data_IF_505852292131
#
_entry.id   IF_505852292131
#
_cell.length_a   1.000
_cell.length_b   1.000
_cell.length_c   1.000
_cell.angle_alpha   90.00
_cell.angle_beta   90.00
_cell.angle_gamma   90.00
#
_symmetry.space_group_name_H-M   'P 1'
#
loop_
_entity.id
_entity.type
_entity.pdbx_description
1 polymer ?
#
# COMPACT_ATOMS: atom_id res chain seq x y z
N UNK A 1 5.83 66.22 11.06
CA UNK A 1 4.82 64.70 11.15
C UNK A 1 5.45 63.74 10.25
N UNK A 2 5.95 62.79 11.32
CA UNK A 2 6.52 61.71 10.57
C UNK A 2 6.50 60.23 11.35
N UNK A 3 5.18 60.13 11.40
CA UNK A 3 5.31 58.72 11.65
C UNK A 3 5.65 57.49 12.01
N UNK A 4 7.05 57.09 12.39
CA UNK A 4 7.57 55.81 12.66
C UNK A 4 6.50 54.37 12.83
N UNK A 5 6.23 53.88 11.95
CA UNK A 5 5.52 52.00 11.74
C UNK A 5 6.69 51.45 12.05
N UNK A 6 6.33 51.29 13.38
CA UNK A 6 7.20 49.86 13.84
C UNK A 6 6.65 48.60 12.89
N UNK A 7 7.36 47.68 12.37
CA UNK A 7 6.76 46.46 11.98
C UNK A 7 6.85 45.50 13.01
N UNK A 8 6.41 44.91 13.13
CA UNK A 8 6.30 43.48 14.11
C UNK A 8 7.09 42.11 13.16
N UNK A 9 7.94 41.89 13.35
CA UNK A 9 8.47 40.88 12.40
C UNK A 9 8.12 39.60 13.72
N UNK A 10 7.03 38.93 12.82
CA UNK A 10 6.68 37.32 13.19
C UNK A 10 7.70 36.75 12.94
N UNK A 11 8.22 36.14 13.74
CA UNK A 11 8.94 35.12 13.31
C UNK A 11 8.40 33.72 13.25
N UNK A 12 8.16 33.42 12.02
CA UNK A 12 7.88 31.76 11.89
C UNK A 12 8.50 30.96 12.07
N UNK A 13 8.45 30.19 13.21
CA UNK A 13 9.61 29.35 13.67
C UNK A 13 9.03 27.99 12.41
N UNK A 14 10.57 28.16 11.67
CA UNK A 14 10.59 26.77 11.01
C UNK A 14 11.40 25.37 11.97
N UNK A 15 10.01 24.48 11.96
CA UNK A 15 10.94 23.43 12.50
C UNK A 15 11.35 22.85 11.63
N UNK A 16 12.60 22.75 11.71
CA UNK A 16 13.70 21.50 10.42
C UNK A 16 13.07 20.26 11.02
N UNK A 17 12.74 19.98 10.21
CA UNK A 17 12.22 18.56 10.12
C UNK A 17 13.55 17.93 9.88
N UNK A 18 14.45 16.94 10.70
CA UNK A 18 15.69 16.29 10.40
C UNK A 18 15.69 15.50 8.54
N UNK A 19 16.54 15.96 8.02
CA UNK A 19 16.44 15.73 6.71
C UNK A 19 17.27 14.39 6.52
N UNK A 20 17.02 13.87 7.63
CA UNK A 20 17.37 11.61 7.83
C UNK A 20 16.67 11.38 6.30
N UNK A 21 17.56 10.69 5.49
CA UNK A 21 17.62 9.41 4.54
C UNK A 21 16.55 8.80 4.72
N UNK A 22 15.16 8.76 4.06
CA UNK A 22 13.65 8.14 3.92
C UNK A 22 14.29 6.89 3.48
N UNK A 23 14.59 5.65 4.36
CA UNK A 23 15.42 4.33 4.12
C UNK A 23 13.53 3.69 4.00
N UNK A 24 13.59 2.77 3.25
CA UNK A 24 12.49 1.46 2.66
C UNK A 24 12.27 1.20 3.77
N UNK A 25 11.50 0.60 4.62
CA UNK A 25 11.08 -0.40 5.38
C UNK A 25 12.09 -1.64 5.19
N UNK A 26 12.67 -2.63 5.95
CA UNK A 26 13.48 -4.22 5.55
C UNK A 26 12.84 -4.75 5.64
N UNK A 27 12.43 -6.17 4.54
CA UNK A 27 11.64 -7.35 4.32
C UNK A 27 12.73 -8.14 4.98
N UNK A 28 12.07 -8.87 5.55
CA UNK A 28 12.65 -9.92 6.14
C UNK A 28 11.89 -11.02 6.51
N UNK A 29 11.68 -12.36 6.00
CA UNK A 29 11.27 -13.59 5.56
C UNK A 29 11.80 -14.87 5.88
N UNK A 30 11.14 -16.06 6.15
CA UNK A 30 11.07 -17.01 6.18
C UNK A 30 10.78 -17.90 5.47
N UNK A 31 10.90 -18.99 5.03
CA UNK A 31 9.93 -20.18 3.99
C UNK A 31 9.73 -21.29 4.63
N UNK A 32 8.42 -21.41 5.02
CA UNK A 32 7.84 -22.70 5.78
C UNK A 32 9.20 -23.62 4.72
N UNK A 33 9.93 -25.14 5.74
CA UNK A 33 10.54 -25.82 4.87
C UNK A 33 9.63 -27.23 4.50
N UNK A 34 8.90 -27.33 5.09
CA UNK A 34 8.16 -28.93 4.97
C UNK A 34 8.35 -29.36 3.28
N UNK A 35 8.96 -31.12 3.05
CA UNK A 35 8.72 -31.42 2.28
C UNK A 35 9.06 -31.68 0.82
N UNK A 36 9.92 -30.51 0.71
CA UNK A 36 10.35 -30.15 -0.50
C UNK A 36 9.20 -29.63 -1.59
N UNK A 37 8.50 -29.15 -1.22
CA UNK A 37 7.10 -28.58 -2.04
C UNK A 37 7.30 -26.70 -1.62
N UNK A 38 6.16 -26.45 -2.86
CA UNK A 38 6.35 -24.69 -2.54
C UNK A 38 7.88 -24.18 -2.86
N UNK A 39 8.41 -23.44 -1.97
CA UNK A 39 9.69 -22.28 -2.04
C UNK A 39 10.37 -23.20 -2.01
N UNK A 40 10.91 -24.41 -1.96
CA UNK A 40 12.06 -25.29 -1.98
C UNK A 40 11.53 -26.62 -2.97
N UNK A 41 10.62 -26.76 -3.80
CA UNK A 41 10.17 -27.69 -5.11
C UNK A 41 11.23 -27.96 -5.50
N UNK A 42 12.22 -28.94 -5.72
CA UNK A 42 13.21 -29.11 -6.20
C UNK A 42 12.68 -29.49 -8.17
N UNK A 43 11.05 -29.40 -8.45
CA UNK A 43 11.07 -30.03 -10.03
C UNK A 43 11.64 -28.92 -11.08
N UNK A 44 11.74 -29.35 -12.15
CA UNK A 44 12.07 -28.78 -13.09
C UNK A 44 11.75 -27.13 -13.23
N UNK A 45 12.50 -26.59 -13.07
CA UNK A 45 11.46 -25.21 -13.61
C UNK A 45 10.91 -24.90 -14.95
N UNK A 46 9.83 -24.36 -15.43
CA UNK A 46 8.69 -24.12 -16.44
C UNK A 46 9.29 -22.93 -16.58
N UNK A 47 9.97 -22.30 -16.40
CA UNK A 47 10.89 -20.87 -16.98
C UNK A 47 12.31 -21.29 -17.13
N UNK A 48 12.99 -20.88 -18.48
CA UNK A 48 14.42 -21.00 -18.62
C UNK A 48 14.91 -20.15 -17.95
N UNK A 49 16.40 -20.87 -17.24
CA UNK A 49 17.29 -19.61 -16.46
C UNK A 49 17.10 -20.09 -15.20
N UNK A 50 16.18 -20.79 -14.38
CA UNK A 50 16.23 -21.48 -13.30
C UNK A 50 16.12 -22.64 -13.14
N UNK A 51 17.15 -23.75 -11.76
CA UNK A 51 17.20 -24.84 -11.86
C UNK A 51 16.11 -25.38 -11.08
N UNK A 52 15.22 -24.91 -10.60
CA UNK A 52 13.86 -25.21 -9.48
C UNK A 52 12.59 -24.43 -9.51
N UNK A 53 11.71 -25.04 -9.90
CA UNK A 53 10.31 -23.99 -9.61
C UNK A 53 10.03 -23.26 -7.97
N UNK A 54 11.06 -24.16 -7.27
CA UNK A 54 11.10 -23.62 -6.03
C UNK A 54 12.00 -22.57 -6.17
N UNK A 55 13.14 -22.46 -6.94
CA UNK A 55 13.99 -20.93 -7.28
C UNK A 55 13.15 -19.84 -7.73
N UNK A 56 12.17 -20.55 -8.46
CA UNK A 56 11.52 -19.55 -9.65
C UNK A 56 10.67 -18.48 -8.46
N UNK A 57 9.97 -19.66 -7.41
CA UNK A 57 8.87 -19.31 -6.46
C UNK A 57 10.02 -18.24 -5.54
N UNK A 58 10.81 -18.28 -5.08
CA UNK A 58 11.76 -17.65 -4.40
C UNK A 58 12.16 -16.30 -5.04
N UNK A 59 12.09 -16.23 -5.89
CA UNK A 59 12.68 -15.60 -6.93
C UNK A 59 11.61 -14.75 -7.26
N UNK A 60 10.39 -14.62 -7.48
CA UNK A 60 9.10 -13.81 -7.35
C UNK A 60 8.69 -13.20 -6.04
N UNK A 61 8.65 -14.25 -4.95
CA UNK A 61 8.80 -13.64 -4.12
C UNK A 61 9.58 -12.46 -3.50
N UNK A 62 10.79 -12.81 -3.50
CA UNK A 62 11.69 -11.50 -2.88
C UNK A 62 11.63 -10.28 -4.25
N UNK A 63 11.52 -10.23 -5.44
CA UNK A 63 11.22 -9.09 -6.22
C UNK A 63 9.77 -8.09 -5.51
N UNK A 64 8.35 -9.29 -5.13
CA UNK A 64 7.62 -8.64 -5.18
C UNK A 64 7.25 -7.92 -3.39
N UNK A 65 8.47 -9.30 -2.20
CA UNK A 65 9.03 -8.01 -0.86
C UNK A 65 9.60 -6.80 -1.19
N UNK A 66 10.56 -6.81 -1.93
CA UNK A 66 11.09 -5.63 -2.55
C UNK A 66 10.42 -4.35 -2.70
N UNK A 67 9.33 -4.44 -3.38
CA UNK A 67 8.40 -3.73 -4.07
C UNK A 67 7.78 -3.19 -3.24
N UNK A 68 6.75 -4.04 -2.24
CA UNK A 68 5.67 -3.74 -0.89
C UNK A 68 6.80 -2.80 0.09
N UNK A 69 7.89 -3.55 0.10
CA UNK A 69 9.22 -2.66 0.91
C UNK A 69 9.34 -1.13 0.75
N UNK A 70 9.44 -1.02 -0.70
CA UNK A 70 9.69 0.08 -1.40
C UNK A 70 8.33 1.01 -1.14
N UNK A 71 7.38 0.99 -0.86
CA UNK A 71 5.93 1.87 -0.77
C UNK A 71 6.22 2.62 0.93
N UNK A 72 6.52 2.01 1.37
CA UNK A 72 6.85 2.72 3.02
C UNK A 72 8.56 3.22 3.17
N UNK A 73 8.24 4.10 4.25
CA UNK A 73 9.63 4.74 4.90
C UNK A 73 9.59 4.19 6.21
N UNK A 74 10.75 3.42 6.70
CA UNK A 74 11.27 3.13 8.10
C UNK A 74 10.49 4.56 8.97
N UNK A 75 9.63 4.43 10.06
CA UNK A 75 9.15 5.16 11.23
C UNK A 75 10.58 5.39 12.19
N UNK A 76 11.56 4.04 12.25
CA UNK A 76 12.46 4.14 13.23
C UNK A 76 13.64 3.49 12.36
N UNK A 77 14.85 3.84 13.06
CA UNK A 77 16.22 2.93 12.45
C UNK A 77 16.05 1.31 12.42
N UNK A 78 16.15 0.58 11.73
CA UNK A 78 16.22 -0.74 11.31
C UNK A 78 14.84 -1.17 11.52
N UNK A 79 13.67 -0.40 11.38
CA UNK A 79 12.16 -1.23 11.07
C UNK A 79 12.44 -2.62 9.94
N UNK A 80 11.99 -3.96 10.48
CA UNK A 80 11.85 -4.63 9.66
C UNK A 80 10.11 -5.25 9.44
N UNK A 81 10.07 -5.91 8.49
CA UNK A 81 8.63 -6.23 8.42
C UNK A 81 9.09 -7.76 8.43
N UNK A 82 8.72 -8.60 9.20
CA UNK A 82 9.00 -9.78 9.30
C UNK A 82 7.86 -10.67 9.00
N UNK A 83 8.21 -11.65 7.51
CA UNK A 83 7.03 -12.49 6.50
C UNK A 83 7.33 -14.31 7.57
N UNK A 84 5.91 -14.82 7.55
CA UNK A 84 6.52 -16.07 7.16
C UNK A 84 5.46 -16.74 6.20
N UNK A 85 6.22 -16.97 5.06
CA UNK A 85 5.70 -17.18 3.65
C UNK A 85 5.89 -18.88 3.68
N UNK A 86 4.36 -19.46 3.12
CA UNK A 86 4.35 -20.83 2.99
C UNK A 86 3.96 -20.65 1.39
N UNK A 87 3.67 -22.32 0.84
CA UNK A 87 2.89 -22.79 -0.16
C UNK A 87 2.21 -24.16 0.50
N UNK A 88 0.74 -23.91 0.48
CA UNK A 88 0.00 -24.62 1.14
C UNK A 88 -1.12 -24.86 0.53
N UNK A 89 -1.95 -26.12 0.28
CA UNK A 89 -2.98 -26.59 -0.29
C UNK A 89 -4.73 -25.56 0.62
N UNK A 90 -4.75 -24.32 -0.17
CA UNK A 90 -5.87 -23.38 0.54
C UNK A 90 -7.39 -24.17 0.26
N UNK A 91 -7.05 -25.47 -0.80
CA UNK A 91 -8.87 -25.54 -1.01
C UNK A 91 -8.89 -25.12 -2.54
N UNK A 92 -10.09 -24.99 -3.35
CA UNK A 92 -10.64 -24.22 -4.19
C UNK A 92 -11.48 -23.25 -4.64
N UNK A 93 -10.54 -22.05 -5.67
CA UNK A 93 -11.43 -20.80 -5.40
C UNK A 93 -10.33 -19.67 -4.16
N UNK A 94 -9.53 -20.27 -3.73
CA UNK A 94 -9.06 -19.41 -3.23
C UNK A 94 -7.14 -19.38 -3.98
N UNK A 95 -6.30 -18.29 -4.13
CA UNK A 95 -4.96 -18.16 -4.58
C UNK A 95 -4.00 -17.96 -3.46
N UNK A 96 -4.40 -16.87 -2.73
CA UNK A 96 -3.32 -16.99 -1.35
C UNK A 96 -4.05 -16.83 -0.52
N UNK A 97 -3.38 -15.99 0.73
CA UNK A 97 -3.78 -15.94 1.85
C UNK A 97 -3.49 -15.32 3.18
N UNK A 98 -3.17 -13.89 3.39
CA UNK A 98 -2.40 -13.40 3.99
C UNK A 98 -2.89 -12.83 5.54
N UNK A 99 -2.43 -12.69 6.21
CA UNK A 99 -2.98 -11.71 7.27
C UNK A 99 -1.54 -11.75 8.57
N UNK A 100 -2.12 -11.08 9.61
CA UNK A 100 -1.15 -10.84 10.63
C UNK A 100 -1.06 -12.37 11.39
N UNK A 101 0.03 -11.94 12.18
CA UNK A 101 0.50 -12.92 13.01
C UNK A 101 0.04 -13.21 14.63
N UNK A 102 -0.40 -11.66 14.93
CA UNK A 102 -1.17 -11.05 16.20
C UNK A 102 -1.42 -9.81 15.98
N UNK A 103 -2.52 -9.33 17.03
CA UNK A 103 -2.72 -7.71 17.25
C UNK A 103 -2.21 -7.51 18.41
N UNK A 104 -2.23 -6.50 19.01
CA UNK A 104 -1.98 -5.65 20.22
C UNK A 104 -2.49 -4.16 19.81
N UNK A 105 -2.97 -3.60 20.97
CA UNK A 105 -3.26 -2.48 21.43
C UNK A 105 -3.00 -1.38 22.11
N UNK A 106 -2.93 -0.51 23.26
CA UNK A 106 -2.44 0.30 23.82
C UNK A 106 -0.95 0.10 24.70
N UNK A 107 -0.52 -0.50 23.57
CA UNK A 107 1.18 0.18 23.49
C UNK A 107 2.11 1.39 23.74
N UNK A 108 1.47 2.39 23.94
CA UNK A 108 2.42 3.76 24.19
C UNK A 108 3.29 3.90 22.84
N UNK A 109 2.60 5.19 22.08
CA UNK A 109 3.19 6.08 21.43
C UNK A 109 2.85 7.37 21.01
N UNK A 110 3.92 8.36 21.10
CA UNK A 110 4.08 9.69 20.47
C UNK A 110 3.48 9.94 19.40
N UNK A 111 2.95 8.92 18.17
CA UNK A 111 2.95 9.22 17.15
C UNK A 111 1.01 9.50 17.08
N UNK A 112 1.26 10.53 15.95
CA UNK A 112 -0.07 11.50 16.04
C UNK A 112 -1.71 10.30 15.70
N UNK A 113 -1.19 9.57 15.29
CA UNK A 113 -2.26 8.17 14.18
C UNK A 113 -2.73 7.00 15.01
N UNK A 114 -1.17 7.30 16.87
CA UNK A 114 -1.82 5.88 17.54
C UNK A 114 -3.63 6.32 18.28
N UNK A 115 -3.81 5.86 18.63
CA UNK A 115 -5.53 5.50 19.27
C UNK A 115 -5.14 4.87 20.77
N UNK A 116 -5.79 4.78 21.54
CA UNK A 116 -6.06 3.77 22.63
C UNK A 116 -7.07 3.39 22.57
N UNK A 117 -7.32 1.90 23.01
CA UNK A 117 -8.34 0.97 22.82
C UNK A 117 -8.47 0.87 21.14
N UNK A 118 -7.69 0.65 20.22
CA UNK A 118 -7.84 0.68 19.12
C UNK A 118 -6.54 -1.09 18.58
N UNK A 119 -7.03 -2.23 18.33
CA UNK A 119 -5.91 -3.14 17.71
C UNK A 119 -5.49 -2.84 16.78
N UNK A 120 -3.86 -2.94 16.50
CA UNK A 120 -3.15 -2.69 15.66
C UNK A 120 -2.21 -4.07 15.42
N UNK A 121 -2.02 -4.02 13.72
CA UNK A 121 -1.40 -5.59 13.30
C UNK A 121 -0.35 -5.51 14.26
N UNK A 122 0.32 -6.49 14.43
CA UNK A 122 1.89 -6.53 15.05
C UNK A 122 2.94 -5.91 14.06
N UNK A 123 2.81 -5.73 12.74
CA UNK A 123 3.60 -5.23 11.77
C UNK A 123 3.07 -3.63 12.02
N UNK A 124 2.09 -3.11 12.13
CA UNK A 124 1.70 -1.87 12.13
C UNK A 124 1.82 -0.88 13.17
N UNK A 125 1.56 -1.81 14.09
CA UNK A 125 2.23 -1.62 16.04
C UNK A 125 3.66 -1.51 15.80
N UNK A 126 4.71 -2.12 15.22
CA UNK A 126 6.26 -1.88 15.59
C UNK A 126 6.15 -0.61 14.51
N UNK A 127 5.59 -0.05 13.39
CA UNK A 127 5.79 1.21 12.64
C UNK A 127 5.06 2.37 13.70
N UNK A 128 3.67 2.69 13.88
CA UNK A 128 2.94 3.23 14.68
C UNK A 128 3.70 3.48 15.95
N UNK A 129 4.32 2.19 16.54
CA UNK A 129 4.91 2.66 18.21
C UNK A 129 6.40 3.13 17.89
N UNK A 130 6.71 3.22 16.55
CA UNK A 130 8.17 3.64 16.08
C UNK A 130 9.48 3.30 16.98
N UNK A 131 9.59 1.67 17.29
CA UNK A 131 10.32 0.90 18.01
C UNK A 131 9.31 -0.92 17.58
N UNK A 132 10.81 -1.24 17.81
CA UNK A 132 10.54 -2.96 17.82
C UNK A 132 9.61 -3.09 19.05
N UNK A 133 8.68 -3.57 18.76
CA UNK A 133 7.86 -4.45 19.80
C UNK A 133 7.44 -5.84 19.92
N UNK A 134 7.43 -6.20 18.53
CA UNK A 134 8.01 -7.76 17.89
C UNK A 134 8.90 -7.97 17.31
N UNK A 135 9.64 -8.50 17.55
CA UNK A 135 10.95 -9.23 16.88
C UNK A 135 10.90 -10.74 16.40
N UNK A 136 9.78 -11.16 16.15
CA UNK A 136 9.13 -12.70 15.50
C UNK A 136 8.43 -11.94 13.78
N UNK A 137 8.24 -13.06 13.26
CA UNK A 137 7.46 -12.69 12.25
C UNK A 137 6.17 -11.91 12.84
N UNK A 138 5.95 -11.03 11.95
CA UNK A 138 4.57 -9.93 12.65
C UNK A 138 3.05 -10.48 11.34
N UNK A 139 3.58 -10.80 10.30
CA UNK A 139 2.32 -11.54 9.46
C UNK A 139 3.06 -12.75 8.91
N UNK A 140 1.96 -13.25 8.36
CA UNK A 140 1.74 -14.60 6.87
C UNK A 140 1.12 -14.73 5.84
N UNK A 141 1.53 -15.15 5.19
CA UNK A 141 1.37 -14.98 3.70
C UNK A 141 1.61 -16.64 3.10
N UNK A 142 0.51 -17.75 2.47
CA UNK A 142 0.02 -18.67 2.40
C UNK A 142 -0.20 -18.87 0.89
N UNK A 143 0.49 -19.36 -0.08
CA UNK A 143 0.49 -19.31 -1.47
C UNK A 143 -0.32 -20.86 -1.97
N UNK A 144 -1.69 -21.03 -2.97
CA UNK A 144 -2.48 -22.01 -3.33
C UNK A 144 -0.79 -23.39 -3.62
N UNK A 145 -0.87 -24.37 -3.25
CA UNK A 145 -0.30 -25.26 -3.84
C UNK A 145 -1.49 -26.45 -5.12
N UNK A 146 -2.64 -26.40 -4.94
CA UNK A 146 -3.47 -27.05 -6.05
C UNK A 146 -3.12 -26.70 -7.26
N UNK A 147 -3.10 -27.74 -7.95
CA UNK A 147 -2.62 -27.57 -9.30
C UNK A 147 -3.48 -27.21 -10.64
N UNK A 148 -4.93 -26.93 -9.97
CA UNK A 148 -5.86 -26.20 -10.99
C UNK A 148 -5.38 -24.91 -11.06
N UNK A 149 -4.22 -23.75 -10.21
CA UNK A 149 -3.68 -22.84 -10.43
C UNK A 149 -2.79 -22.94 -11.50
N UNK A 150 -2.75 -22.11 -12.48
CA UNK A 150 -1.73 -22.02 -13.33
C UNK A 150 -0.69 -20.57 -12.63
N UNK A 151 -0.03 -20.40 -12.08
CA UNK A 151 0.93 -19.15 -12.08
C UNK A 151 1.83 -18.84 -12.88
N UNK A 152 1.71 -16.99 -13.37
CA UNK A 152 2.53 -16.63 -14.17
C UNK A 152 3.94 -16.22 -13.04
N UNK A 153 4.94 -16.39 -13.24
CA UNK A 153 6.47 -16.20 -12.53
C UNK A 153 6.84 -14.93 -12.88
N UNK A 154 6.61 -13.94 -13.41
CA UNK A 154 7.16 -12.71 -13.58
C UNK A 154 7.32 -11.78 -12.71
N UNK A 155 8.63 -11.19 -12.19
CA UNK A 155 8.89 -10.85 -11.14
C UNK A 155 8.54 -9.51 -10.75
N UNK A 156 7.81 -8.58 -12.44
CA UNK A 156 6.92 -7.49 -12.27
C UNK A 156 5.21 -7.65 -12.60
N UNK A 157 5.23 -6.72 -12.85
CA UNK A 157 3.26 -6.57 -13.32
C UNK A 157 3.52 -6.33 -14.52
N UNK A 158 4.55 -5.99 -15.49
CA UNK A 158 4.26 -5.61 -16.85
C UNK A 158 4.29 -6.68 -17.94
N UNK A 159 4.28 -7.75 -17.67
CA UNK A 159 4.05 -9.18 -18.17
C UNK A 159 2.41 -8.95 -18.32
N UNK A 160 2.09 -9.32 -19.88
CA UNK A 160 0.95 -10.35 -20.32
C UNK A 160 0.02 -11.51 -19.59
N UNK A 161 -0.47 -11.39 -18.33
CA UNK A 161 -1.14 -12.77 -17.89
C UNK A 161 -1.61 -13.77 -19.37
N UNK A 162 -1.26 -15.30 -19.28
CA UNK A 162 -2.17 -16.11 -20.04
C UNK A 162 -3.54 -16.08 -19.70
N UNK A 163 -4.34 -16.60 -20.48
CA UNK A 163 -5.52 -17.15 -20.52
C UNK A 163 -6.00 -18.03 -19.16
N UNK A 164 -6.41 -18.09 -17.90
CA UNK A 164 -6.47 -18.81 -16.85
C UNK A 164 -4.86 -18.37 -15.89
N UNK A 165 -4.01 -17.94 -16.11
CA UNK A 165 -3.15 -17.95 -15.49
C UNK A 165 -3.44 -16.55 -14.49
N UNK A 166 -2.76 -17.05 -13.07
CA UNK A 166 -2.49 -16.15 -11.93
C UNK A 166 -1.11 -15.57 -12.00
N UNK A 167 -1.32 -14.12 -11.58
CA UNK A 167 0.22 -13.51 -11.46
C UNK A 167 0.87 -14.02 -9.78
N UNK A 168 2.01 -14.62 -9.80
CA UNK A 168 2.39 -14.88 -8.54
C UNK A 168 3.09 -13.96 -8.11
N UNK A 169 3.30 -12.58 -8.56
CA UNK A 169 3.79 -11.40 -8.12
C UNK A 169 2.52 -10.58 -7.51
N UNK A 170 2.21 -10.51 -8.01
CA UNK A 170 0.74 -9.71 -7.84
C UNK A 170 -0.11 -10.53 -6.58
N UNK A 171 -0.45 -11.93 -6.75
CA UNK A 171 -0.91 -12.64 -5.39
C UNK A 171 0.03 -12.03 -4.05
N UNK A 172 1.87 -12.11 -4.62
CA UNK A 172 2.69 -12.14 -3.09
C UNK A 172 2.40 -10.72 -2.49
N UNK A 173 2.26 -9.59 -3.08
CA UNK A 173 2.41 -8.13 -3.52
C UNK A 173 0.37 -8.26 -2.20
N UNK A 174 -0.24 -8.45 -2.67
CA UNK A 174 -1.67 -8.48 -2.71
C UNK A 174 -1.25 -9.20 -0.84
N UNK A 175 -1.20 -10.89 -0.95
CA UNK A 175 -1.51 -11.12 0.62
C UNK A 175 -0.14 -10.14 1.58
N UNK A 176 0.76 -9.64 1.55
CA UNK A 176 1.94 -9.21 2.25
C UNK A 176 1.38 -7.61 2.36
N UNK A 177 0.01 -7.37 1.88
CA UNK A 177 -0.82 -5.70 2.18
C UNK A 177 -1.85 -5.92 3.26
N UNK A 178 -2.89 -7.34 3.22
CA UNK A 178 -3.25 -7.85 3.80
C UNK A 178 -2.52 -8.09 5.76
N UNK A 179 -1.42 -9.13 5.31
CA UNK A 179 -0.50 -9.28 6.24
C UNK A 179 -0.48 -6.84 7.16
N UNK A 180 0.23 -6.47 6.11
CA UNK A 180 0.38 -5.13 6.99
C UNK A 180 -0.93 -4.93 7.65
N UNK A 181 -1.76 -4.76 7.31
CA UNK A 181 -2.99 -4.03 8.34
C UNK A 181 -4.40 -4.17 7.31
N UNK A 182 -4.43 -4.56 6.00
CA UNK A 182 -6.30 -4.66 5.55
C UNK A 182 -6.45 -5.22 5.57
N UNK A 183 -7.38 -5.52 6.75
CA UNK A 183 -7.69 -6.92 6.94
C UNK A 183 -8.98 -6.13 8.01
N UNK A 184 -9.73 -7.18 8.14
CA UNK A 184 -11.07 -6.61 8.87
C UNK A 184 -10.87 -7.94 10.32
N UNK A 185 -11.14 -7.99 11.64
CA UNK A 185 -11.17 -8.70 12.75
C UNK A 185 -12.86 -8.80 13.40
N UNK A 186 -13.68 -9.26 12.46
CA UNK A 186 -15.19 -9.45 13.02
C UNK A 186 -15.36 -10.73 13.22
N UNK A 187 -16.08 -11.08 13.96
CA UNK A 187 -17.03 -12.51 14.07
C UNK A 187 -18.17 -12.50 13.47
N UNK A 188 -18.27 -13.08 12.28
CA UNK A 188 -19.27 -12.75 11.37
C UNK A 188 -20.53 -13.97 12.00
N UNK A 189 -20.32 -14.25 12.67
CA UNK A 189 -21.54 -15.06 14.13
C UNK A 189 -22.75 -13.69 14.56
N UNK A 190 -22.28 -12.88 14.94
CA UNK A 190 -22.64 -12.44 16.26
C UNK A 190 -22.22 -10.68 15.72
N UNK A 191 -21.06 -10.46 14.75
CA UNK A 191 -20.82 -8.92 14.68
C UNK A 191 -20.05 -8.25 15.46
N UNK A 192 -19.20 -9.16 16.74
CA UNK A 192 -18.66 -8.66 17.59
C UNK A 192 -17.25 -8.24 17.07
N UNK A 193 -16.75 -7.56 17.79
CA UNK A 193 -14.94 -7.62 17.47
C UNK A 193 -14.89 -8.80 18.49
N UNK A 194 -13.58 -9.33 18.16
CA UNK A 194 -12.78 -9.78 19.17
C UNK A 194 -11.73 -8.77 20.23
N UNK A 195 -11.89 -8.32 21.10
CA UNK A 195 -10.91 -7.43 21.67
C UNK A 195 -11.53 -6.01 21.13
N UNK A 196 -10.97 -4.87 20.60
CA UNK A 196 -10.84 -3.67 20.10
C UNK A 196 -11.36 -3.62 18.80
N UNK A 197 -11.96 -2.74 18.46
CA UNK A 197 -12.01 -2.35 16.45
C UNK A 197 -10.50 -2.41 16.29
N UNK A 198 -10.18 -2.95 15.56
CA UNK A 198 -8.65 -3.02 14.47
C UNK A 198 -8.82 -1.05 13.99
N UNK A 199 -7.58 -0.94 13.80
CA UNK A 199 -7.08 0.47 12.81
C UNK A 199 -7.71 0.78 11.62
N UNK A 200 -7.96 -0.37 11.34
CA UNK A 200 -8.62 -0.55 9.88
C UNK A 200 -10.41 -0.17 9.70
N UNK A 201 -10.70 -1.19 10.97
CA UNK A 201 -12.29 -1.10 11.75
C UNK A 201 -12.45 0.46 11.95
N UNK A 202 -11.51 1.48 12.25
CA UNK A 202 -12.13 2.79 12.68
C UNK A 202 -12.03 3.69 11.51
N UNK A 203 -11.60 3.35 10.27
CA UNK A 203 -11.89 4.37 9.20
C UNK A 203 -12.97 4.06 8.94
N UNK A 204 -13.86 2.67 8.79
CA UNK A 204 -14.95 2.51 8.35
C UNK A 204 -16.42 3.30 8.83
N UNK A 205 -17.16 3.38 7.72
CA UNK A 205 -18.28 4.02 7.80
C UNK A 205 -19.68 3.03 6.94
N UNK A 206 -20.59 3.07 7.58
CA UNK A 206 -21.71 2.45 7.25
C UNK A 206 -22.78 3.77 6.61
N UNK A 207 -22.75 3.88 5.35
CA UNK A 207 -23.50 4.96 4.25
C UNK A 207 -25.01 4.97 3.60
N UNK A 208 -26.18 5.27 4.80
CA UNK A 208 -27.31 5.08 3.94
C UNK A 208 -28.05 5.99 4.00
N UNK A 209 -27.42 7.00 3.85
CA UNK A 209 -27.39 8.65 3.30
C UNK A 209 -26.76 9.62 4.52
N UNK A 210 -26.64 9.06 5.96
CA UNK A 210 -26.01 9.62 7.14
C UNK A 210 -24.84 8.43 7.30
N UNK A 211 -23.67 8.98 7.10
CA UNK A 211 -22.48 8.41 7.48
C UNK A 211 -22.34 7.74 9.03
N UNK A 212 -22.59 6.37 9.43
CA UNK A 212 -22.25 6.36 11.03
C UNK A 212 -20.73 5.74 11.16
N UNK A 213 -20.63 5.74 11.95
CA UNK A 213 -19.42 4.53 12.43
C UNK A 213 -19.18 3.71 12.64
N UNK A 214 -18.94 2.61 11.71
CA UNK A 214 -18.67 1.21 11.38
C UNK A 214 -18.17 0.68 13.50
N UNK A 215 -17.20 1.07 13.60
CA UNK A 215 -16.62 0.81 15.10
C UNK A 215 -17.69 1.36 16.16
N UNK A 216 -18.06 2.24 16.07
CA UNK A 216 -19.59 2.67 16.83
C UNK A 216 -20.52 2.04 16.53
N UNK A 217 -21.14 0.91 16.15
CA UNK A 217 -22.12 0.29 15.62
C UNK A 217 -22.33 -0.73 16.88
N UNK A 218 -23.54 -1.46 17.41
CA UNK A 218 -23.57 -2.79 17.93
C UNK A 218 -23.91 -3.46 17.48
N UNK A 219 -23.27 -4.50 18.09
CA UNK A 219 -22.77 -5.72 17.53
C UNK A 219 -24.10 -6.22 16.80
N UNK A 220 -25.23 -6.37 17.01
CA UNK A 220 -26.39 -6.59 16.05
C UNK A 220 -26.43 -5.63 14.58
N UNK A 221 -26.01 -3.85 14.63
CA UNK A 221 -25.98 -3.65 13.80
C UNK A 221 -24.77 -3.93 12.46
N UNK A 222 -23.83 -4.19 13.32
CA UNK A 222 -22.43 -4.51 12.75
C UNK A 222 -22.65 -5.65 11.90
N UNK A 223 -23.45 -6.76 12.80
CA UNK A 223 -24.00 -7.91 11.52
C UNK A 223 -24.75 -8.15 10.65
N UNK A 224 -25.75 -6.64 10.91
CA UNK A 224 -26.32 -6.07 9.17
C UNK A 224 -25.35 -5.59 8.39
N UNK A 225 -24.29 -4.60 8.71
CA UNK A 225 -23.43 -3.85 7.85
C UNK A 225 -22.58 -4.58 7.04
N UNK A 226 -22.35 -6.21 7.43
CA UNK A 226 -21.24 -6.80 6.97
C UNK A 226 -22.17 -7.46 5.80
N UNK A 227 -23.10 -7.64 5.59
CA UNK A 227 -23.95 -8.01 4.34
C UNK A 227 -25.22 -7.03 3.54
N UNK A 228 -24.67 -5.73 4.04
CA UNK A 228 -25.61 -4.80 2.66
C UNK A 228 -25.23 -4.26 2.15
N UNK A 229 -24.00 -4.20 1.57
CA UNK A 229 -23.15 -3.53 0.68
C UNK A 229 -23.06 -2.06 0.70
N UNK A 230 -22.96 -1.48 1.87
CA UNK A 230 -22.88 -0.27 2.10
C UNK A 230 -22.11 0.40 3.36
N UNK A 231 -21.12 -0.75 3.20
CA UNK A 231 -19.68 0.13 3.81
C UNK A 231 -18.59 0.70 3.22
N UNK A 232 -18.23 1.81 3.63
CA UNK A 232 -17.52 2.90 2.88
C UNK A 232 -15.96 3.05 3.68
N UNK A 233 -15.14 3.49 3.14
CA UNK A 233 -13.51 4.08 3.63
C UNK A 233 -13.81 5.37 3.65
N UNK A 234 -13.09 5.67 5.24
CA UNK A 234 -13.77 7.48 5.48
C UNK A 234 -12.42 8.00 5.95
N UNK A 235 -11.50 7.50 5.62
CA UNK A 235 -9.91 7.76 5.86
C UNK A 235 -9.91 9.12 4.94
N UNK A 236 -8.77 10.34 5.17
CA UNK A 236 -9.08 11.14 4.07
C UNK A 236 -8.07 11.25 3.08
N UNK A 237 -6.54 10.59 3.43
CA UNK A 237 -5.69 10.32 2.29
C UNK A 237 -6.06 9.15 1.64
N UNK A 238 -7.23 7.62 1.81
CA UNK A 238 -7.64 7.03 1.22
C UNK A 238 -8.83 7.39 0.41
N UNK A 239 -9.88 8.71 0.56
CA UNK A 239 -10.60 9.23 0.06
C UNK A 239 -10.19 9.73 -0.97
N UNK A 240 -9.40 11.04 -0.80
CA UNK A 240 -8.43 11.72 -1.58
C UNK A 240 -7.86 10.93 -3.03
N UNK A 241 -6.92 9.82 -2.34
CA UNK A 241 -6.61 8.82 -3.44
C UNK A 241 -7.81 8.64 -4.27
N UNK A 242 -8.95 8.00 -4.16
CA UNK A 242 -10.17 7.80 -4.49
C UNK A 242 -11.24 9.12 -5.49
N UNK A 243 -9.77 10.37 -5.78
CA UNK A 243 -10.93 11.44 -5.77
C UNK A 243 -11.70 12.22 -5.41
N UNK A 244 -11.76 12.08 -3.90
CA UNK A 244 -12.81 12.52 -2.94
C UNK A 244 -13.88 11.71 -2.67
N UNK A 245 -14.29 10.59 -3.04
CA UNK A 245 -14.80 10.16 -3.40
C UNK A 245 -14.78 8.71 -2.09
N UNK A 246 -15.69 8.19 -0.97
CA UNK A 246 -15.16 7.43 -0.55
C UNK A 246 -15.67 6.25 -1.02
N UNK A 247 -13.98 5.11 -1.23
CA UNK A 247 -13.62 4.10 -1.08
C UNK A 247 -15.15 2.88 -0.73
N UNK A 248 -15.56 2.24 -1.64
CA UNK A 248 -16.50 1.00 -1.80
C UNK A 248 -16.08 -0.45 -0.92
N UNK A 249 -16.44 -0.53 0.14
CA UNK A 249 -15.81 -1.75 0.34
C UNK A 249 -16.47 -3.23 0.38
N UNK A 250 -16.10 -4.12 -0.34
CA UNK A 250 -16.93 -5.37 -0.30
C UNK A 250 -17.90 -6.02 1.39
N UNK A 251 -19.17 -5.82 1.11
CA UNK A 251 -19.61 -6.25 2.09
C UNK A 251 -20.88 -7.48 1.56
N UNK A 252 -20.94 -8.34 0.46
CA UNK A 252 -22.23 -9.01 0.29
C UNK A 252 -22.86 -9.43 1.39
N UNK A 253 -24.35 -10.01 0.19
CA UNK A 253 -24.88 -11.28 0.98
C UNK A 253 -24.98 -12.01 0.24
N UNK A 254 -24.90 -13.35 0.65
CA UNK A 254 -24.24 -13.60 2.21
C UNK A 254 -22.40 -13.29 2.31
N UNK A 255 -22.60 -13.18 3.57
CA UNK A 255 -21.31 -13.11 4.25
C UNK A 255 -19.90 -13.79 3.54
N UNK A 256 -18.76 -13.46 2.96
CA UNK A 256 -17.79 -14.25 2.46
C UNK A 256 -16.49 -14.02 3.59
N UNK A 257 -16.19 -15.09 4.22
CA UNK A 257 -15.28 -14.64 5.20
C UNK A 257 -13.67 -14.75 4.05
N UNK A 258 -13.14 -15.26 3.13
CA UNK A 258 -12.00 -14.71 2.48
C UNK A 258 -12.36 -13.22 1.58
N UNK A 259 -13.15 -12.85 1.58
CA UNK A 259 -13.18 -11.52 0.99
C UNK A 259 -14.21 -9.91 1.66
N UNK A 260 -15.32 -10.36 2.51
CA UNK A 260 -15.88 -8.97 2.44
C UNK A 260 -15.12 -8.43 4.07
N UNK A 261 -15.11 -7.38 3.66
CA UNK A 261 -14.59 -6.00 4.52
C UNK A 261 -13.10 -6.22 4.40
N UNK A 262 -12.44 -6.74 3.96
CA UNK A 262 -10.96 -6.70 3.82
C UNK A 262 -10.60 -6.37 2.03
N UNK A 263 -11.46 -6.47 1.08
CA UNK A 263 -11.49 -6.34 0.08
C UNK A 263 -12.55 -5.02 -0.55
N UNK A 264 -11.75 -4.34 -1.48
CA UNK A 264 -12.55 -3.27 -2.27
C UNK A 264 -13.81 -4.25 -2.94
N UNK A 265 -14.82 -3.18 -3.29
CA UNK A 265 -16.62 -3.67 -4.08
C UNK A 265 -15.88 -4.24 -5.71
N UNK A 266 -15.94 -4.92 -5.87
CA UNK A 266 -15.37 -5.13 -7.06
C UNK A 266 -16.39 -4.80 -8.55
N UNK A 267 -17.81 -4.42 -8.27
CA UNK A 267 -18.84 -3.62 -9.06
C UNK A 267 -18.52 -2.72 -9.35
N UNK A 268 -17.62 -1.61 -8.64
CA UNK A 268 -17.12 -0.32 -8.71
C UNK A 268 -15.46 -0.18 -9.42
N UNK A 269 -14.77 -1.49 -8.66
CA UNK A 269 -13.52 -0.86 -9.13
C UNK A 269 -12.75 -2.19 -10.06
N UNK A 270 -13.63 -3.38 -10.60
CA UNK A 270 -13.16 -3.93 -11.40
C UNK A 270 -12.59 -3.61 -12.37
N UNK A 271 -12.83 -3.05 -12.85
CA UNK A 271 -12.56 -2.21 -14.27
C UNK A 271 -11.47 -1.57 -14.18
N UNK A 272 -10.97 -1.40 -13.08
CA UNK A 272 -9.80 -0.46 -12.33
C UNK A 272 -8.44 -1.82 -12.32
N UNK A 273 -8.62 -2.88 -11.72
CA UNK A 273 -7.91 -3.86 -11.76
C UNK A 273 -6.91 -3.51 -10.33
N UNK A 274 -7.34 -3.09 -9.51
CA UNK A 274 -6.81 -2.67 -8.32
C UNK A 274 -6.55 -3.89 -7.39
N UNK A 275 -5.13 -4.05 -6.69
CA UNK A 275 -4.64 -4.98 -6.16
C UNK A 275 -5.35 -5.22 -5.12
N UNK A 276 -6.44 -4.81 -4.52
CA UNK A 276 -7.22 -5.26 -3.07
C UNK A 276 -8.71 -5.68 -4.02
N UNK A 277 -8.34 -6.16 -5.27
CA UNK A 277 -9.84 -7.01 -6.16
C UNK A 277 -9.91 -8.94 -5.14
N UNK A 278 -10.16 -9.19 -4.94
CA UNK A 278 -10.73 -10.46 -4.69
C UNK A 278 -10.27 -11.54 -5.52
N UNK A 279 -9.80 -11.58 -6.65
CA UNK A 279 -8.95 -12.28 -7.55
C UNK A 279 -8.35 -11.10 -8.76
N UNK A 280 -7.77 -11.34 -9.59
CA UNK A 280 -6.90 -11.10 -10.61
C UNK A 280 -8.05 -10.91 -11.56
N UNK A 281 -8.78 -9.45 -11.99
CA UNK A 281 -9.25 -9.77 -13.29
C UNK A 281 -9.10 -9.66 -14.55
N UNK A 282 -9.65 -11.14 -14.89
CA UNK A 282 -9.22 -11.52 -16.82
C UNK A 282 -9.41 -10.18 -17.68
N UNK A 283 -10.01 -9.13 -17.12
CA UNK A 283 -10.75 -8.07 -18.15
C UNK A 283 -10.12 -7.11 -18.32
N UNK A 284 -9.12 -6.80 -17.12
CA UNK A 284 -8.35 -5.58 -17.77
C UNK A 284 -6.57 -6.16 -16.90
N UNK A 285 -5.67 -5.75 -17.78
CA UNK A 285 -4.21 -5.96 -17.03
C UNK A 285 -4.16 -5.31 -15.56
N UNK A 286 -4.55 -6.34 -14.70
CA UNK A 286 -4.23 -6.22 -12.93
C UNK A 286 -3.18 -4.80 -12.92
N UNK A 287 -3.75 -4.05 -12.48
CA UNK A 287 -2.68 -2.74 -12.40
C UNK A 287 -2.35 -2.90 -10.78
N UNK A 288 -0.91 -3.67 -11.07
CA UNK A 288 -0.72 -4.32 -9.89
C UNK A 288 -0.33 -3.57 -8.92
N UNK A 289 0.13 -2.43 -9.15
CA UNK A 289 0.45 -1.16 -8.26
C UNK A 289 -0.45 -0.34 -7.09
N UNK A 290 -0.45 -1.13 -6.21
CA UNK A 290 -0.93 -0.29 -4.97
C UNK A 290 -1.54 1.61 -5.14
N UNK A 291 -2.64 1.62 -5.94
CA UNK A 291 -3.06 2.73 -6.42
C UNK A 291 -3.17 4.14 -5.26
N UNK A 292 -2.69 5.00 -5.77
CA UNK A 292 -2.98 6.03 -4.81
C UNK A 292 -4.39 5.86 -3.74
N UNK A 293 -5.16 5.39 -4.13
CA UNK A 293 -6.81 4.92 -3.00
C UNK A 293 -5.75 3.83 -1.93
N UNK A 294 -5.29 2.86 -2.39
CA UNK A 294 -5.16 1.49 -1.47
C UNK A 294 -3.50 2.46 -0.41
N UNK A 295 -3.11 2.86 -1.11
CA UNK A 295 -1.58 3.49 -0.25
C UNK A 295 -1.90 4.57 0.55
N UNK A 296 -3.44 5.55 0.13
CA UNK A 296 -4.04 6.58 0.81
C UNK A 296 -4.46 5.39 2.59
N UNK A 297 -5.21 4.37 2.22
CA UNK A 297 -5.91 3.49 3.10
C UNK A 297 -4.57 2.93 3.94
N UNK A 298 -3.58 2.61 4.09
CA UNK A 298 -2.73 2.47 4.36
C UNK A 298 -2.09 3.36 5.12
N UNK A 299 -1.89 4.81 4.68
CA UNK A 299 -1.25 5.86 5.21
C UNK A 299 -2.01 6.06 6.27
N UNK A 300 -3.20 6.43 6.11
CA UNK A 300 -4.26 6.66 6.95
C UNK A 300 -4.51 5.85 8.53
N UNK A 301 -4.21 4.41 8.31
CA UNK A 301 -4.06 3.90 9.74
C UNK A 301 -2.40 4.29 9.91
N UNK A 302 -1.80 4.23 9.82
CA UNK A 302 -0.22 4.72 10.31
C UNK A 302 0.90 5.17 9.54
N UNK A 303 0.43 4.10 8.27
CA UNK A 303 2.05 4.31 7.85
C UNK A 303 2.68 5.29 7.27
N UNK A 304 3.84 5.32 7.17
CA UNK A 304 4.55 6.11 6.55
C UNK A 304 4.50 6.25 5.13
N UNK A 305 4.31 7.07 4.21
CA UNK A 305 4.48 6.99 2.73
C UNK A 305 6.11 6.68 2.74
N UNK A 306 6.50 6.08 1.47
CA UNK A 306 7.93 6.31 0.48
C UNK A 306 7.79 7.63 -0.12
N UNK A 307 8.31 8.96 -0.05
CA UNK A 307 8.10 9.86 -0.73
C UNK A 307 9.76 9.76 -1.48
N UNK A 308 9.86 10.45 -2.74
CA UNK A 308 10.64 10.38 -4.05
C UNK A 308 11.22 12.22 -3.16
N UNK A 309 12.23 12.27 -2.88
CA UNK A 309 12.71 13.26 -2.29
C UNK A 309 13.88 13.91 -3.37
N UNK A 310 13.52 14.92 -3.35
CA UNK A 310 13.83 15.66 -4.59
C UNK A 310 15.32 16.11 -3.99
N UNK A 311 15.90 15.90 -5.04
CA UNK A 311 17.63 16.11 -4.41
C UNK A 311 18.68 17.54 -5.29
N UNK A 312 18.06 17.57 -6.34
CA UNK A 312 18.61 18.80 -6.72
C UNK A 312 17.55 19.37 -8.65
N UNK A 313 17.75 20.09 -8.61
CA UNK A 313 17.13 20.97 -9.74
C UNK A 313 18.04 21.41 -10.49
N UNK A 314 18.58 20.53 -12.13
CA UNK A 314 19.32 21.96 -13.04
C UNK A 314 18.69 22.14 -13.69
N UNK A 315 18.76 23.28 -14.66
CA UNK A 315 18.05 24.12 -15.64
C UNK A 315 19.28 24.13 -16.55
N UNK A 316 18.98 23.91 -18.02
CA UNK A 316 19.84 24.33 -18.91
C UNK A 316 18.78 24.12 -20.15
N UNK A 317 18.95 25.33 -20.97
CA UNK A 317 18.90 25.36 -22.76
C UNK A 317 16.93 25.05 -22.57
N UNK A 318 16.15 25.00 -21.69
CA UNK A 318 14.89 25.32 -21.61
C UNK A 318 14.43 24.37 -21.06
N UNK A 319 15.18 23.22 -20.19
CA UNK A 319 15.13 21.88 -19.98
C UNK A 319 15.09 21.96 -18.41
N UNK A 320 14.51 21.44 -17.59
CA UNK A 320 14.34 21.30 -15.88
C UNK A 320 14.97 19.69 -15.83
N UNK A 321 16.21 19.68 -15.20
CA UNK A 321 16.23 18.22 -14.54
C UNK A 321 16.26 18.04 -13.65
N UNK A 322 15.33 17.36 -12.49
CA UNK A 322 14.85 16.61 -11.47
C UNK A 322 15.60 15.68 -10.87
N UNK A 323 16.21 15.45 -10.28
CA UNK A 323 16.97 14.19 -9.50
C UNK A 323 15.88 14.18 -8.28
N UNK A 324 15.64 12.87 -8.05
CA UNK A 324 15.17 12.48 -6.84
C UNK A 324 15.62 11.34 -6.27
N UNK A 325 15.77 10.97 -5.02
CA UNK A 325 15.92 9.98 -4.61
C UNK A 325 14.84 9.23 -5.20
N UNK A 326 15.43 7.58 -5.70
CA UNK A 326 15.17 6.56 -6.74
C UNK A 326 14.95 5.28 -5.78
N UNK A 327 13.51 4.56 -5.61
CA UNK A 327 13.13 2.92 -5.17
C UNK A 327 13.71 2.99 -6.27
N UNK A 328 14.05 1.31 -6.55
CA UNK A 328 14.40 0.13 -7.80
C UNK A 328 13.26 -0.19 -7.99
N UNK A 329 13.22 0.09 -9.56
CA UNK A 329 12.40 -0.51 -10.64
C UNK A 329 10.79 -0.10 -10.06
N UNK A 330 10.33 1.24 -9.44
CA UNK A 330 9.52 1.85 -9.55
C UNK A 330 9.57 2.78 -10.78
N UNK A 331 8.33 3.28 -11.52
CA UNK A 331 7.98 4.35 -12.11
C UNK A 331 7.76 5.79 -11.28
N UNK A 332 8.04 6.95 -12.44
CA UNK A 332 7.92 8.07 -11.65
C UNK A 332 6.69 8.95 -12.69
N UNK A 333 6.49 10.20 -11.79
CA UNK A 333 6.14 11.09 -12.54
C UNK A 333 6.40 12.06 -11.72
N UNK A 334 6.96 13.68 -12.71
CA UNK A 334 7.25 14.59 -12.42
C UNK A 334 6.29 15.39 -12.57
N UNK A 335 5.78 16.23 -11.33
CA UNK A 335 4.56 17.00 -11.08
C UNK A 335 5.18 18.78 -11.07
N UNK A 336 4.75 19.60 -11.69
CA UNK A 336 5.25 21.02 -11.67
C UNK A 336 3.80 22.02 -11.25
N UNK A 337 4.32 22.84 -10.53
CA UNK A 337 3.13 24.15 -10.68
C UNK A 337 4.02 25.27 -11.90
N UNK A 338 2.41 25.53 -12.83
CA UNK A 338 3.20 26.38 -13.33
C UNK A 338 3.25 28.19 -12.93
N UNK A 339 3.50 29.41 -13.39
CA UNK A 339 3.13 31.01 -13.07
C UNK A 339 1.75 30.83 -14.20
N UNK A 340 0.55 30.97 -14.45
CA UNK A 340 -0.16 31.52 -15.16
C UNK A 340 -0.19 32.92 -15.82
N UNK A 341 -0.11 33.41 -17.02
CA UNK A 341 -0.39 34.97 -17.31
C UNK A 341 -1.00 36.18 -16.32
N UNK A 342 -2.09 35.62 -15.79
CA UNK A 342 -2.91 36.82 -15.27
C UNK A 342 -2.18 36.29 -13.21
N UNK A 343 -1.37 36.24 -12.94
CA UNK A 343 -1.07 36.02 -11.52
C UNK A 343 -1.48 35.23 -10.65
N UNK A 344 -2.20 33.85 -10.83
CA UNK A 344 -2.87 32.84 -10.32
C UNK A 344 -2.12 32.45 -10.18
N UNK A 345 -1.72 31.64 -8.81
CA UNK A 345 -0.87 30.48 -8.37
C UNK A 345 -1.57 29.16 -9.06
N UNK A 346 -0.91 28.32 -9.80
CA UNK A 346 -1.26 27.42 -10.82
C UNK A 346 -1.59 26.29 -9.53
N UNK A 347 -3.01 26.04 -8.48
CA UNK A 347 -3.43 24.84 -8.32
C UNK A 347 -2.99 23.23 -8.77
N UNK A 348 -3.01 23.53 -10.13
CA UNK A 348 -3.25 22.50 -10.89
C UNK A 348 -1.65 21.75 -11.45
N UNK A 349 -1.63 20.34 -11.09
CA UNK A 349 -0.42 19.66 -11.17
C UNK A 349 -0.45 18.65 -12.52
N UNK A 350 0.54 19.57 -13.01
CA UNK A 350 0.69 18.69 -14.86
C UNK A 350 1.39 17.32 -14.52
N UNK A 351 0.75 16.20 -15.09
CA UNK A 351 1.73 14.70 -15.27
C UNK A 351 2.85 14.97 -16.04
N UNK A 352 4.06 14.50 -16.17
CA UNK A 352 4.77 14.31 -16.83
C UNK A 352 4.53 12.88 -17.10
N UNK A 353 4.72 12.35 -18.14
CA UNK A 353 5.18 10.62 -18.65
C UNK A 353 6.16 10.50 -18.96
N UNK A 354 7.22 10.02 -17.71
CA UNK A 354 8.78 9.41 -18.12
C UNK A 354 9.21 8.45 -17.34
N UNK A 355 9.13 7.20 -17.87
CA UNK A 355 9.60 5.82 -17.12
C UNK A 355 10.85 6.01 -17.04
N UNK A 356 11.74 6.61 -16.03
CA UNK A 356 12.71 6.03 -15.60
C UNK A 356 13.09 5.00 -15.43
N UNK A 357 13.88 3.99 -15.77
CA UNK A 357 14.53 2.60 -14.92
C UNK A 357 15.67 3.24 -14.19
N UNK A 358 15.82 3.49 -12.69
CA UNK A 358 16.61 4.21 -11.85
C UNK A 358 17.90 3.04 -11.89
N UNK A 359 18.86 4.02 -12.59
CA UNK A 359 20.36 3.25 -12.06
C UNK A 359 20.67 3.51 -10.10
N UNK A 360 20.42 3.30 -9.48
CA UNK A 360 21.17 3.00 -7.79
C UNK A 360 20.69 4.37 -7.74
N UNK A 361 19.34 4.00 -6.52
CA UNK A 361 18.69 5.38 -5.53
C UNK A 361 18.68 6.47 -5.74
N UNK A 362 18.60 6.83 -7.47
CA UNK A 362 17.94 8.19 -8.15
C UNK A 362 17.44 8.32 -9.17
N UNK A 363 17.05 8.82 -9.44
CA UNK A 363 15.85 9.05 -10.55
C UNK A 363 16.04 10.75 -11.34
N UNK A 364 16.37 10.72 -12.65
CA UNK A 364 15.97 12.28 -12.96
C UNK A 364 15.43 12.32 -14.20
N UNK A 365 14.34 13.13 -13.76
CA UNK A 365 12.87 13.30 -14.40
C UNK A 365 13.32 15.26 -15.53
N UNK A 366 13.42 14.98 -16.87
CA UNK A 366 13.26 16.50 -17.72
C UNK A 366 12.24 17.21 -18.22
N UNK A 367 12.14 18.18 -18.10
CA UNK A 367 10.51 18.81 -18.56
C UNK A 367 11.23 19.73 -19.19
N UNK A 368 10.71 20.41 -20.22
CA UNK A 368 10.43 21.69 -21.18
C UNK A 368 9.12 22.71 -21.07
N UNK A 369 9.42 23.30 -19.97
CA UNK A 369 7.88 24.42 -19.83
C UNK A 369 8.11 25.49 -20.59
N UNK A 370 6.91 25.98 -21.08
CA UNK A 370 7.01 27.07 -21.52
C UNK A 370 6.52 28.36 -20.30
N UNK A 371 7.50 29.00 -19.98
CA UNK A 371 6.98 29.92 -18.42
C UNK A 371 8.19 29.70 -17.56
N UNK A 372 8.94 30.77 -16.56
CA UNK A 372 9.83 30.57 -15.55
C UNK A 372 9.46 30.13 -14.49
N UNK A 373 10.17 29.17 -13.70
CA UNK A 373 10.13 28.84 -11.95
C UNK A 373 8.69 28.23 -11.80
N UNK A 374 8.81 26.99 -12.05
CA UNK A 374 7.94 25.94 -10.97
C UNK A 374 8.30 25.58 -9.79
N UNK A 375 7.61 24.89 -8.31
CA UNK A 375 7.89 24.09 -7.81
C UNK A 375 7.72 22.75 -8.19
N UNK A 376 8.54 21.89 -7.87
CA UNK A 376 8.62 20.33 -9.30
C UNK A 376 8.39 19.19 -7.55
N UNK A 377 7.77 18.07 -7.68
CA UNK A 377 7.14 16.80 -7.10
C UNK A 377 7.53 15.72 -7.75
N UNK A 378 7.96 14.97 -6.91
CA UNK A 378 8.27 13.56 -7.77
C UNK A 378 7.18 12.40 -7.02
N UNK A 379 6.73 11.82 -7.74
CA UNK A 379 5.54 10.40 -7.09
C UNK A 379 5.99 9.57 -8.03
N UNK A 380 5.69 8.78 -7.26
CA UNK A 380 5.95 7.05 -7.41
C UNK A 380 4.60 6.45 -8.64
N UNK A 381 4.53 6.23 -9.28
CA UNK A 381 3.67 5.70 -10.70
C UNK A 381 3.83 4.25 -10.80
N UNK A 382 2.53 3.81 -11.40
CA UNK A 382 2.57 2.15 -11.51
C UNK A 382 3.72 2.05 -12.54
#
# INVERSE_FOLDING_TARGET
MKKLVRCLALGVALQAWSTRAQLPIIPDWSYDQANNVGFFDPSASPVGGFGSIGELRRTVFTAAANYVSSLFTQAYVTEVVRVKAAFTNLGTGTVGSGGTIGYTNNFGSTNPKYKANVDYTTTLANHVAGRELFSVNTLAVNFNTNAAITFNYSTNDSAPLGSGQESLFTTVVHELIHGMGFVNYINAANGSFDGFPTAYDTFIVEDNGNPVSYAGLTDAQRLVAITNNNLFWNGPLGVAGNNGVRPKLSAPAPYSASSSIAHLDTGIFDPLGLLLLPRDSSLVQAQVALVALERGMLYDMGFTPARPQVLSIASSSGNHIVTATGILNAKYRLRFTGTLTNGVNATNWTALASTVRSGWNTVSLTNTPTGSAGFYAVEIVP
#
